data_IF_478519022748
#
_entry.id   IF_478519022748
#
_cell.length_a   1.000
_cell.length_b   1.000
_cell.length_c   1.000
_cell.angle_alpha   90.00
_cell.angle_beta   90.00
_cell.angle_gamma   90.00
#
_symmetry.space_group_name_H-M   'P 1'
#
loop_
_entity.id
_entity.type
_entity.pdbx_description
1 polymer ?
#
# COMPACT_ATOMS: atom_id res chain seq x y z
N UNK A 1 1.52 21.23 23.85
CA UNK A 1 1.23 22.07 23.38
C UNK A 1 2.39 23.99 23.04
N UNK A 2 3.12 24.19 23.90
CA UNK A 2 4.22 25.17 23.95
C UNK A 2 5.00 25.10 22.69
N UNK A 3 5.55 23.69 22.06
CA UNK A 3 6.44 23.53 21.61
C UNK A 3 6.10 23.61 19.74
N UNK A 4 4.50 22.73 19.78
CA UNK A 4 4.28 22.54 18.72
C UNK A 4 3.72 23.97 17.85
N UNK A 5 3.26 24.82 19.01
CA UNK A 5 2.67 26.04 19.04
C UNK A 5 3.74 27.29 18.50
N UNK A 6 4.89 27.17 19.63
CA UNK A 6 6.31 28.01 19.09
C UNK A 6 6.64 27.82 17.44
N UNK A 7 6.83 26.38 17.33
CA UNK A 7 7.28 25.63 16.10
C UNK A 7 6.14 26.19 14.53
N UNK A 8 4.53 26.28 14.99
CA UNK A 8 4.22 26.54 14.29
C UNK A 8 4.46 27.94 13.67
N UNK A 9 4.39 29.29 14.79
CA UNK A 9 4.86 30.49 14.57
C UNK A 9 6.31 30.67 13.84
N UNK A 10 6.99 30.01 14.30
CA UNK A 10 8.41 30.13 13.96
C UNK A 10 9.05 29.73 12.42
N UNK A 11 8.44 28.43 11.84
CA UNK A 11 8.74 27.42 10.62
C UNK A 11 6.98 26.74 10.80
N UNK A 12 5.96 27.12 10.34
CA UNK A 12 5.04 26.51 9.69
C UNK A 12 5.33 25.25 9.33
N UNK A 13 6.45 25.67 8.21
CA UNK A 13 6.78 24.26 7.29
C UNK A 13 7.37 22.96 7.98
N UNK A 14 8.07 23.11 9.10
CA UNK A 14 8.77 22.17 9.69
C UNK A 14 7.36 21.75 10.73
N UNK A 15 6.66 22.53 10.96
CA UNK A 15 5.84 22.15 11.71
C UNK A 15 4.38 21.10 11.07
N UNK A 16 4.12 21.28 9.32
CA UNK A 16 3.34 20.92 8.99
C UNK A 16 3.90 19.31 8.90
N UNK A 17 5.19 19.36 8.36
CA UNK A 17 5.56 17.92 8.33
C UNK A 17 6.01 17.27 9.29
N UNK A 18 6.36 18.23 10.32
CA UNK A 18 5.79 17.14 11.97
C UNK A 18 4.26 15.94 12.06
N UNK A 19 3.25 17.27 12.29
CA UNK A 19 2.16 16.56 11.42
C UNK A 19 1.67 15.62 10.99
N UNK A 20 2.37 15.26 9.30
CA UNK A 20 1.99 14.69 8.55
C UNK A 20 2.71 13.42 8.96
N UNK A 21 4.48 13.27 9.27
CA UNK A 21 5.63 12.30 9.94
C UNK A 21 4.44 11.86 10.34
N UNK A 22 3.97 12.17 12.03
CA UNK A 22 3.47 12.10 13.14
C UNK A 22 2.11 10.86 13.22
N UNK A 23 1.46 11.11 12.05
CA UNK A 23 0.53 10.36 11.40
C UNK A 23 1.22 8.68 10.70
N UNK A 24 2.49 8.75 10.26
CA UNK A 24 3.05 7.74 9.66
C UNK A 24 3.46 6.64 10.58
N UNK A 25 3.76 5.36 9.75
CA UNK A 25 4.58 4.15 10.81
C UNK A 25 6.09 4.71 11.41
N UNK A 26 6.52 4.36 11.82
CA UNK A 26 7.66 4.79 13.11
C UNK A 26 8.92 4.62 12.11
N UNK A 27 9.17 3.51 11.06
CA UNK A 27 10.28 3.33 10.34
C UNK A 27 10.71 5.14 10.01
N UNK A 28 11.99 4.80 9.33
CA UNK A 28 12.78 5.46 8.76
C UNK A 28 11.91 5.83 7.65
N UNK A 29 12.00 7.31 7.26
CA UNK A 29 11.06 8.02 5.66
C UNK A 29 12.40 8.44 4.94
N UNK A 30 12.50 8.28 4.03
CA UNK A 30 14.22 8.64 3.34
C UNK A 30 13.64 10.18 3.16
N UNK A 31 13.97 11.19 2.87
CA UNK A 31 13.91 12.23 2.96
C UNK A 31 13.85 12.72 0.89
N UNK A 32 14.33 12.00 0.26
CA UNK A 32 14.19 12.23 -1.46
C UNK A 32 12.89 10.90 -1.58
N UNK A 33 12.51 10.78 -1.24
CA UNK A 33 11.38 9.83 -0.81
C UNK A 33 9.85 10.82 -0.94
N UNK A 34 10.37 12.16 -0.27
CA UNK A 34 8.82 12.67 0.10
C UNK A 34 9.35 13.94 -1.24
N UNK A 35 10.29 14.38 -1.60
CA UNK A 35 11.00 14.99 -2.62
C UNK A 35 9.48 15.24 -3.66
N UNK A 36 9.11 14.35 -4.12
CA UNK A 36 8.34 14.19 -5.61
C UNK A 36 6.84 14.94 -5.15
N UNK A 37 6.34 14.34 -3.82
CA UNK A 37 5.36 14.21 -3.29
C UNK A 37 4.66 16.06 -2.87
N UNK A 38 5.71 16.61 -2.41
CA UNK A 38 5.55 17.64 -1.34
C UNK A 38 4.65 18.97 -2.81
N UNK A 39 4.74 18.78 -3.66
CA UNK A 39 4.03 19.79 -4.38
C UNK A 39 2.07 19.36 -4.36
N UNK A 40 1.85 18.15 -3.93
CA UNK A 40 0.54 17.62 -3.83
C UNK A 40 0.16 18.12 -2.45
N UNK A 41 0.37 18.37 -1.66
CA UNK A 41 0.28 18.84 -0.26
C UNK A 41 -0.34 20.60 -0.37
N UNK A 42 -0.91 20.86 0.84
CA UNK A 42 -1.16 22.46 1.40
C UNK A 42 -0.58 22.97 1.59
N UNK A 43 -0.26 24.50 1.29
CA UNK A 43 0.66 25.16 2.49
C UNK A 43 0.49 25.00 3.65
N UNK A 44 1.93 25.39 4.08
CA UNK A 44 3.02 26.17 3.69
C UNK A 44 3.73 24.87 3.24
N UNK A 45 3.93 23.36 3.04
CA UNK A 45 4.81 22.69 2.81
C UNK A 45 4.71 22.27 1.42
N UNK A 46 3.45 22.39 1.19
CA UNK A 46 3.54 22.14 -0.49
C UNK A 46 3.93 23.34 -1.36
N UNK A 47 4.60 24.37 -0.96
CA UNK A 47 5.11 25.67 -1.33
C UNK A 47 6.93 25.39 -1.21
N UNK A 48 7.38 24.44 -0.42
CA UNK A 48 8.90 24.38 -0.02
C UNK A 48 9.13 23.69 -1.15
N UNK A 49 10.78 24.75 -2.08
CA UNK A 49 11.05 24.04 -2.62
C UNK A 49 11.76 22.57 -2.42
N UNK A 50 12.21 21.40 -3.37
CA UNK A 50 12.93 20.21 -3.06
C UNK A 50 13.57 20.68 -2.41
N UNK A 51 14.68 21.39 -2.65
CA UNK A 51 16.01 21.66 -2.27
C UNK A 51 16.28 22.60 -0.88
N UNK A 52 15.27 22.83 -0.11
CA UNK A 52 14.72 23.57 0.76
C UNK A 52 14.61 22.21 2.02
N UNK A 53 14.11 21.02 1.41
CA UNK A 53 12.84 20.15 2.45
C UNK A 53 14.57 19.57 3.22
N UNK A 54 15.91 19.76 3.18
CA UNK A 54 16.49 19.24 4.08
C UNK A 54 16.98 20.21 5.39
N UNK A 55 16.40 21.82 4.78
CA UNK A 55 16.36 22.37 6.18
C UNK A 55 15.21 22.50 7.11
N UNK A 56 13.70 22.29 6.69
CA UNK A 56 12.87 21.85 6.95
C UNK A 56 13.28 20.56 8.04
N UNK A 57 13.86 19.50 7.52
CA UNK A 57 14.31 18.46 8.53
C UNK A 57 15.28 18.95 9.46
N UNK A 58 16.09 19.85 9.35
CA UNK A 58 16.88 20.51 10.17
C UNK A 58 16.99 20.83 11.08
N UNK A 59 15.60 21.55 10.99
CA UNK A 59 14.78 22.68 12.00
C UNK A 59 14.10 21.43 13.51
N UNK A 60 13.75 20.91 12.65
CA UNK A 60 12.92 18.79 13.34
C UNK A 60 13.77 18.41 14.05
N UNK A 61 15.29 18.56 13.70
CA UNK A 61 16.55 17.47 14.26
C UNK A 61 16.67 18.89 15.52
N UNK A 62 17.10 20.32 15.13
CA UNK A 62 17.44 21.02 16.25
C UNK A 62 16.50 21.50 17.49
N UNK A 63 15.64 20.73 17.36
CA UNK A 63 14.48 21.43 18.09
C UNK A 63 14.11 19.58 19.00
N UNK A 64 14.67 18.84 18.74
CA UNK A 64 14.71 17.16 18.63
C UNK A 64 13.70 16.60 18.89
N UNK A 65 13.01 17.24 17.73
CA UNK A 65 11.54 16.38 17.36
C UNK A 65 11.43 15.70 15.96
N UNK A 66 12.91 15.03 15.46
CA UNK A 66 13.33 14.00 14.92
C UNK A 66 14.61 13.66 15.07
N UNK A 67 14.84 12.50 14.61
CA UNK A 67 16.42 11.90 14.48
C UNK A 67 16.54 11.74 12.85
N UNK A 68 17.45 11.85 12.22
CA UNK A 68 17.84 12.04 10.94
C UNK A 68 19.22 11.13 10.84
N UNK A 69 18.94 10.64 9.97
CA UNK A 69 20.52 9.37 9.26
C UNK A 69 20.17 9.07 8.41
N UNK A 70 21.68 8.11 8.17
CA UNK A 70 21.83 7.61 6.47
C UNK A 70 20.40 6.78 5.71
N UNK A 71 19.27 6.61 6.56
CA UNK A 71 18.60 6.18 6.35
C UNK A 71 17.01 7.06 5.90
N UNK A 72 17.14 7.82 6.81
CA UNK A 72 16.09 9.15 6.75
C UNK A 72 15.52 9.69 8.17
N UNK A 73 14.33 10.23 7.98
CA UNK A 73 14.13 11.02 9.21
C UNK A 73 12.94 10.12 10.11
N UNK A 74 13.27 10.28 11.23
CA UNK A 74 12.42 9.52 11.97
C UNK A 74 11.90 10.25 13.19
N UNK A 75 10.26 9.90 13.61
CA UNK A 75 10.16 10.99 14.13
C UNK A 75 10.14 10.17 15.69
N UNK A 76 10.73 10.71 17.19
CA UNK A 76 10.53 9.58 18.24
C UNK A 76 9.03 9.08 18.69
N UNK A 77 8.73 7.90 19.05
CA UNK A 77 6.90 7.72 19.67
C UNK A 77 6.81 8.79 20.31
N UNK A 78 7.53 9.03 21.15
CA UNK A 78 6.76 10.13 22.47
C UNK A 78 6.48 11.45 21.61
N UNK A 79 7.42 11.79 20.60
CA UNK A 79 6.90 13.14 19.63
C UNK A 79 5.64 13.07 19.28
N UNK A 80 5.71 11.55 17.84
CA UNK A 80 4.30 10.98 17.84
C UNK A 80 2.84 11.11 18.45
N UNK A 81 3.00 10.52 19.33
CA UNK A 81 2.03 10.76 20.17
C UNK A 81 1.68 11.62 20.95
N UNK A 82 2.89 12.78 21.68
CA UNK A 82 1.88 14.15 21.65
C UNK A 82 1.72 14.97 20.67
N UNK A 83 1.79 14.38 19.57
CA UNK A 83 1.70 15.59 18.68
C UNK A 83 0.36 14.98 18.24
N UNK A 84 -0.15 13.45 17.46
CA UNK A 84 -1.60 13.22 18.03
C UNK A 84 -2.23 13.15 18.70
N UNK A 85 -2.25 13.57 20.01
CA UNK A 85 -3.15 13.62 21.41
C UNK A 85 -3.32 15.12 21.11
N UNK A 86 -2.08 16.18 20.93
CA UNK A 86 -2.79 17.94 20.89
C UNK A 86 -3.35 17.85 19.25
N UNK A 87 -3.25 17.10 18.36
CA UNK A 87 -4.07 17.49 17.17
C UNK A 87 -5.50 16.75 17.61
N UNK A 88 -6.14 15.73 18.54
CA UNK A 88 -7.44 15.80 18.12
C UNK A 88 -7.66 14.59 16.70
N UNK A 89 -8.10 13.75 17.29
CA UNK A 89 -8.75 13.21 16.50
C UNK A 89 -9.42 13.26 14.68
N UNK A 90 -9.69 14.44 14.98
CA UNK A 90 -10.27 15.00 13.45
C UNK A 90 -8.86 15.37 12.66
N UNK A 91 -8.48 16.32 13.56
CA UNK A 91 -6.85 16.67 12.61
C UNK A 91 -6.13 15.71 12.15
N UNK A 92 -5.77 14.98 13.09
CA UNK A 92 -5.37 13.43 12.97
C UNK A 92 -5.30 12.48 11.62
N UNK A 93 -7.19 12.91 11.23
CA UNK A 93 -7.75 11.85 9.89
C UNK A 93 -7.15 12.68 8.78
N UNK A 94 -7.29 14.33 8.71
CA UNK A 94 -6.70 15.15 7.71
C UNK A 94 -5.40 15.09 7.75
N UNK A 95 -4.27 15.26 8.56
CA UNK A 95 -3.12 14.70 8.54
C UNK A 95 -2.44 13.28 7.86
N UNK A 96 -3.45 12.36 7.97
CA UNK A 96 -3.73 10.98 7.04
C UNK A 96 -3.81 10.87 5.81
N UNK A 97 -4.87 12.13 5.77
CA UNK A 97 -5.20 12.14 4.37
C UNK A 97 -3.81 12.62 3.32
N UNK A 98 -3.41 13.58 4.47
CA UNK A 98 -2.26 14.37 3.36
C UNK A 98 -0.49 13.35 3.63
N UNK A 99 -0.19 12.48 4.31
CA UNK A 99 0.01 11.46 4.59
C UNK A 99 0.11 10.61 3.15
N UNK A 100 -1.09 10.10 3.02
CA UNK A 100 -1.60 9.17 2.11
C UNK A 100 -1.05 9.71 0.58
N UNK A 101 -1.57 11.26 0.62
CA UNK A 101 -1.45 11.77 -0.66
C UNK A 101 -0.28 11.79 -0.73
N UNK A 102 1.13 12.55 0.16
CA UNK A 102 2.76 12.26 -0.40
C UNK A 102 3.01 11.27 -0.62
N UNK A 103 2.63 9.82 0.24
CA UNK A 103 3.54 8.50 -0.04
C UNK A 103 3.03 8.15 -1.06
N UNK A 104 1.44 8.46 -1.27
CA UNK A 104 0.72 7.94 -2.64
C UNK A 104 1.79 8.52 -4.18
N UNK A 105 2.19 9.57 -4.16
CA UNK A 105 2.70 10.61 -4.94
C UNK A 105 4.39 9.81 -5.36
N UNK A 106 4.76 10.02 -3.91
CA UNK A 106 6.25 8.64 -3.96
C UNK A 106 6.64 7.57 -4.38
N UNK A 107 5.46 6.77 -4.33
CA UNK A 107 4.93 5.25 -5.18
C UNK A 107 5.23 5.31 -5.94
N UNK A 108 6.24 4.22 -6.39
CA UNK A 108 7.18 3.80 -7.75
C UNK A 108 5.81 4.02 -8.86
N UNK A 109 5.82 3.45 -10.34
CA UNK A 109 4.99 3.04 -11.40
C UNK A 109 5.54 2.19 -11.79
N UNK A 110 6.64 1.71 -11.86
CA UNK A 110 7.25 0.42 -12.45
C UNK A 110 7.62 -0.78 -11.14
N UNK A 111 6.22 -1.85 -11.20
CA UNK A 111 6.48 -2.38 -9.94
C UNK A 111 7.62 -3.85 -10.04
N UNK A 112 7.77 -3.79 -11.66
CA UNK A 112 8.38 -5.27 -11.86
C UNK A 112 9.85 -4.55 -11.77
N UNK A 113 10.79 -3.27 -12.14
CA UNK A 113 12.02 -3.32 -12.04
C UNK A 113 12.20 -3.70 -10.72
N UNK A 114 13.27 -4.29 -10.73
CA UNK A 114 14.04 -4.25 -9.39
C UNK A 114 14.87 -3.17 -9.20
N UNK A 115 14.98 -2.22 -9.86
CA UNK A 115 15.46 -0.88 -8.83
C UNK A 115 14.67 -0.32 -7.80
N UNK A 116 12.99 -0.08 -8.29
CA UNK A 116 12.39 0.02 -7.38
C UNK A 116 11.87 -0.21 -6.18
N UNK A 117 12.90 -1.51 -6.22
CA UNK A 117 12.44 -2.44 -4.82
C UNK A 117 12.68 -2.23 -3.28
N UNK A 118 14.11 -1.16 -3.66
CA UNK A 118 14.24 -0.62 -2.40
C UNK A 118 12.97 0.28 -1.75
N UNK A 119 12.74 1.10 -3.11
CA UNK A 119 12.11 2.28 -2.41
C UNK A 119 10.44 1.77 -2.23
N UNK A 120 10.35 0.59 -2.38
CA UNK A 120 8.92 -0.18 -2.11
C UNK A 120 9.44 -0.65 -0.78
N UNK A 121 10.20 -0.69 -0.77
CA UNK A 121 10.60 -1.68 0.76
C UNK A 121 9.93 0.02 1.59
N UNK A 122 10.78 0.85 1.22
CA UNK A 122 11.13 1.99 2.66
C UNK A 122 9.30 2.71 2.86
N UNK A 123 9.05 1.99 1.44
CA UNK A 123 7.65 2.77 1.22
C UNK A 123 6.55 2.11 2.30
N UNK A 124 6.22 0.51 2.18
CA UNK A 124 5.43 -0.48 2.39
C UNK A 124 4.83 0.02 3.82
N UNK A 125 5.42 0.72 4.89
CA UNK A 125 4.79 0.50 6.38
C UNK A 125 3.98 1.67 6.16
N UNK A 126 4.20 2.84 5.54
CA UNK A 126 4.19 4.14 5.46
C UNK A 126 2.74 4.07 4.95
N UNK A 127 2.48 3.23 3.35
CA UNK A 127 1.51 2.97 2.96
C UNK A 127 0.65 2.30 3.87
N UNK A 128 1.04 1.20 4.26
CA UNK A 128 0.14 0.62 5.26
C UNK A 128 -0.77 1.43 6.32
N UNK A 129 0.11 2.05 7.29
CA UNK A 129 -0.56 3.39 8.26
C UNK A 129 -1.23 4.74 7.61
N UNK A 130 -1.09 4.54 5.99
CA UNK A 130 -2.18 5.62 5.52
C UNK A 130 -3.39 5.58 5.39
N UNK A 131 -3.61 3.87 5.75
CA UNK A 131 -4.80 2.93 5.67
C UNK A 131 -5.87 3.64 4.30
N UNK A 132 -5.16 2.82 3.55
CA UNK A 132 -5.93 2.89 1.47
C UNK A 132 -7.18 2.52 1.61
N UNK A 133 -7.29 1.46 2.74
CA UNK A 133 -8.32 0.38 2.59
C UNK A 133 -9.93 1.35 2.90
N UNK A 134 -9.62 2.49 3.87
CA UNK A 134 -11.03 3.44 4.04
C UNK A 134 -10.72 4.85 3.67
N UNK A 135 -9.36 4.89 2.30
CA UNK A 135 -8.93 6.23 1.77
C UNK A 135 -10.20 6.68 0.79
N UNK A 136 -10.63 7.55 0.55
CA UNK A 136 -11.59 8.58 -0.66
C UNK A 136 -10.38 8.45 -1.46
N UNK A 137 -9.24 8.73 -1.67
CA UNK A 137 -7.98 9.30 -2.36
C UNK A 137 -7.64 7.95 -3.52
N UNK A 138 -8.35 7.95 -4.45
CA UNK A 138 -7.96 7.07 -5.69
C UNK A 138 -6.11 7.24 -6.24
N UNK A 139 -5.53 8.15 -5.66
CA UNK A 139 -3.68 7.90 -6.26
C UNK A 139 -3.64 7.20 -4.76
N UNK A 140 -3.97 7.25 -3.55
CA UNK A 140 -3.27 6.18 -2.55
C UNK A 140 -4.01 4.43 -2.81
N UNK A 141 -5.14 4.96 -3.29
CA UNK A 141 -5.55 3.00 -3.48
C UNK A 141 -5.14 2.55 -4.55
N UNK A 142 -4.58 3.70 -5.49
CA UNK A 142 -3.41 3.15 -6.87
C UNK A 142 -2.22 2.74 -6.07
N UNK A 143 -1.47 3.42 -5.17
CA UNK A 143 -0.47 2.80 -4.90
C UNK A 143 -0.17 1.49 -4.08
N UNK A 144 -1.56 1.64 -2.76
CA UNK A 144 -1.66 0.29 -2.53
C UNK A 144 -1.85 -0.90 -3.21
N UNK A 145 -2.50 -0.90 -4.48
CA UNK A 145 -2.36 -2.16 -5.70
C UNK A 145 -1.04 -1.98 -6.10
N UNK A 146 -0.37 -0.99 -6.18
CA UNK A 146 1.25 -1.41 -7.12
C UNK A 146 2.15 -1.68 -5.65
N UNK A 147 1.96 -1.74 -4.45
CA UNK A 147 2.27 -2.36 -3.25
C UNK A 147 2.47 -4.00 -3.18
N UNK A 148 1.07 -4.48 -3.48
CA UNK A 148 1.01 -5.81 -3.73
C UNK A 148 1.74 -6.25 -5.03
N UNK A 149 1.36 -5.50 -5.76
CA UNK A 149 1.87 -5.77 -7.53
C UNK A 149 3.34 -6.09 -7.05
N UNK A 150 3.90 -5.09 -6.23
CA UNK A 150 5.59 -5.23 -5.58
C UNK A 150 6.35 -6.57 -4.83
N UNK A 151 5.49 -6.61 -3.88
CA UNK A 151 5.64 -7.76 -3.02
C UNK A 151 5.17 -9.35 -3.59
N UNK A 152 4.57 -9.25 -5.12
CA UNK A 152 4.30 -10.25 -5.30
C UNK A 152 5.53 -10.93 -6.69
N UNK A 153 6.18 -9.59 -7.48
CA UNK A 153 7.08 -9.31 -7.96
C UNK A 153 8.54 -9.90 -7.18
N UNK A 154 8.43 -9.42 -6.34
CA UNK A 154 9.63 -9.91 -4.68
C UNK A 154 9.48 -11.25 -4.22
N UNK A 155 8.50 -12.40 -4.78
CA UNK A 155 8.53 -13.57 -4.46
C UNK A 155 7.68 -13.59 -2.85
N UNK A 156 7.10 -12.44 -2.40
CA UNK A 156 6.43 -12.38 -0.65
C UNK A 156 5.17 -12.16 -0.92
N UNK A 157 4.49 -13.68 -1.34
CA UNK A 157 3.35 -13.64 -1.35
C UNK A 157 2.56 -14.27 -0.03
N UNK A 158 2.99 -14.32 1.04
CA UNK A 158 2.40 -14.00 2.56
C UNK A 158 1.52 -12.62 2.75
N UNK A 159 2.59 -11.60 2.45
CA UNK A 159 2.40 -10.45 2.91
C UNK A 159 1.21 -9.72 2.52
N UNK A 160 1.46 -10.11 1.15
CA UNK A 160 0.63 -9.53 -0.72
C UNK A 160 -0.89 -10.06 -0.36
N UNK A 161 -0.84 -11.71 0.20
CA UNK A 161 -2.21 -11.64 0.62
C UNK A 161 -3.09 -11.49 1.66
N UNK A 162 -2.26 -10.79 3.00
CA UNK A 162 -2.77 -10.45 3.72
C UNK A 162 -2.95 -8.76 3.78
N UNK A 163 -2.33 -7.98 3.12
CA UNK A 163 -2.95 -6.64 2.45
C UNK A 163 -3.95 -6.62 1.47
N UNK A 164 -3.64 -7.56 0.35
CA UNK A 164 -5.08 -7.66 -0.58
C UNK A 164 -6.21 -8.24 -0.09
N UNK A 165 -5.83 -8.97 0.49
CA UNK A 165 -7.00 -9.50 1.87
C UNK A 165 -8.16 -8.04 2.36
N UNK A 166 -7.16 -7.80 3.08
CA UNK A 166 -7.72 -6.42 4.11
C UNK A 166 -8.43 -5.84 2.79
N UNK A 167 -7.98 -5.07 1.40
CA UNK A 167 -8.13 -4.00 0.79
C UNK A 167 -9.43 -4.76 0.36
N UNK A 168 -9.54 -5.77 -0.35
CA UNK A 168 -10.64 -6.69 -0.97
C UNK A 168 -12.26 -6.34 0.09
N UNK A 169 -11.58 -6.88 1.13
CA UNK A 169 -12.94 -6.58 2.38
C UNK A 169 -13.02 -5.32 2.30
N UNK A 170 -12.49 -4.15 2.60
CA UNK A 170 -12.90 -2.93 3.05
C UNK A 170 -13.41 -2.94 1.68
N UNK A 171 -12.82 -2.17 0.58
CA UNK A 171 -13.69 -1.51 -0.64
C UNK A 171 -14.70 -2.27 -1.14
N UNK A 172 -15.24 -4.06 -0.97
CA UNK A 172 -16.56 -4.54 -1.05
C UNK A 172 -17.29 -3.89 -0.21
N UNK A 173 -17.04 -4.00 1.38
CA UNK A 173 -17.70 -2.90 1.73
C UNK A 173 -18.08 -1.35 1.31
N UNK A 174 -17.08 -0.40 1.33
CA UNK A 174 -17.41 0.51 0.97
C UNK A 174 -17.69 1.14 -0.55
N UNK A 175 -17.31 0.62 -1.60
CA UNK A 175 -17.15 1.07 -2.85
C UNK A 175 -17.82 0.05 -3.28
N UNK A 176 -18.74 -1.62 -2.95
CA UNK A 176 -18.88 -2.80 -3.59
C UNK A 176 -18.33 -3.39 -4.14
N UNK A 177 -18.70 -4.81 -4.67
CA UNK A 177 -18.01 -5.85 -4.64
C UNK A 177 -17.97 -5.49 -6.55
N UNK A 178 -18.35 -4.92 -7.41
CA UNK A 178 -18.23 -4.78 -8.37
C UNK A 178 -17.46 -3.46 -8.91
N UNK A 179 -16.57 -2.63 -7.93
CA UNK A 179 -15.84 -1.36 -8.26
C UNK A 179 -14.50 -1.84 -9.01
N UNK A 180 -14.26 -1.10 -9.77
CA UNK A 180 -12.69 -1.54 -10.14
C UNK A 180 -11.91 -1.92 -9.41
N UNK A 181 -11.53 -1.01 -8.15
CA UNK A 181 -10.22 -1.46 -7.39
C UNK A 181 -10.40 -2.53 -6.54
N UNK A 182 -12.31 -2.58 -5.83
CA UNK A 182 -12.59 -4.17 -5.43
C UNK A 182 -12.12 -5.40 -6.19
N UNK A 183 -12.39 -5.14 -7.81
CA UNK A 183 -12.43 -6.02 -8.28
C UNK A 183 -10.76 -6.70 -8.53
N UNK A 184 -9.51 -5.24 -8.63
CA UNK A 184 -8.28 -5.35 -8.65
C UNK A 184 -7.22 -6.45 -7.51
N UNK A 185 -8.06 -5.97 -6.54
CA UNK A 185 -7.83 -6.25 -5.22
C UNK A 185 -7.74 -7.87 -5.33
N UNK A 186 -9.15 -8.52 -5.79
CA UNK A 186 -9.64 -9.58 -5.49
C UNK A 186 -8.80 -10.37 -6.61
N UNK A 187 -8.53 -9.94 -7.68
CA UNK A 187 -7.52 -10.46 -8.84
C UNK A 187 -5.90 -10.90 -7.58
N UNK A 188 -5.46 -9.47 -7.13
CA UNK A 188 -4.58 -9.87 -6.72
C UNK A 188 -4.06 -10.90 -5.33
N UNK A 189 -5.44 -10.71 -4.67
CA UNK A 189 -5.74 -11.62 -3.77
C UNK A 189 -5.48 -13.37 -4.27
N UNK A 190 -5.96 -13.20 -5.34
CA UNK A 190 -6.10 -14.75 -6.04
C UNK A 190 -4.93 -14.95 -6.60
N UNK A 191 -3.40 -13.71 -7.24
CA UNK A 191 -2.33 -13.91 -7.45
C UNK A 191 -1.66 -14.50 -6.16
N UNK A 192 -2.02 -13.72 -5.14
CA UNK A 192 -0.85 -14.19 -4.16
C UNK A 192 -1.38 -15.60 -3.46
N UNK A 193 -2.46 -16.02 -3.48
CA UNK A 193 -2.93 -17.06 -2.66
C UNK A 193 -2.12 -18.35 -3.46
N UNK A 194 -2.07 -17.99 -5.53
CA UNK A 194 -1.45 -18.91 -6.16
C UNK A 194 -0.55 -19.47 -5.74
N UNK A 195 0.59 -18.15 -5.42
CA UNK A 195 1.79 -17.96 -5.27
C UNK A 195 2.01 -18.44 -3.62
N UNK A 196 1.16 -18.95 -3.06
CA UNK A 196 1.15 -19.03 -1.45
C UNK A 196 0.73 -20.79 -1.89
N UNK A 197 0.16 -21.39 -2.76
CA UNK A 197 -0.15 -22.60 -3.02
C UNK A 197 -1.43 -22.89 -3.08
N UNK A 198 -2.41 -22.10 -2.66
CA UNK A 198 -3.87 -22.53 -1.86
C UNK A 198 -4.68 -22.23 -3.64
N UNK A 199 -3.98 -23.01 -4.25
CA UNK A 199 -4.87 -23.12 -5.75
C UNK A 199 -6.68 -23.28 -5.91
N UNK A 200 -6.95 -23.87 -4.73
CA UNK A 200 -8.74 -24.09 -4.91
C UNK A 200 -9.20 -22.55 -4.33
N UNK A 201 -9.12 -21.92 -3.63
CA UNK A 201 -9.60 -20.96 -2.87
C UNK A 201 -9.34 -19.77 -4.06
N UNK A 202 -7.78 -19.42 -4.72
CA UNK A 202 -7.55 -19.00 -5.75
C UNK A 202 -8.63 -19.04 -6.99
N UNK A 203 -8.50 -20.22 -7.45
CA UNK A 203 -9.84 -20.53 -8.93
C UNK A 203 -11.03 -19.78 -8.36
N UNK A 204 -11.51 -20.35 -6.62
CA UNK A 204 -13.03 -19.47 -6.70
C UNK A 204 -12.91 -18.32 -7.07
N UNK A 205 -12.54 -17.96 -6.33
CA UNK A 205 -12.19 -16.28 -6.73
C UNK A 205 -12.16 -15.37 -7.52
N UNK A 206 -11.08 -16.08 -8.67
CA UNK A 206 -10.89 -15.57 -10.25
C UNK A 206 -11.53 -16.02 -10.88
N UNK A 207 -12.76 -17.26 -10.57
CA UNK A 207 -14.61 -17.54 -11.19
C UNK A 207 -15.29 -16.43 -10.82
N UNK A 208 -15.12 -16.14 -10.45
CA UNK A 208 -16.22 -14.81 -9.91
C UNK A 208 -15.57 -13.66 -9.98
N UNK A 209 -13.83 -13.18 -10.50
CA UNK A 209 -14.35 -11.95 -10.59
C UNK A 209 -13.59 -11.76 -11.97
N UNK A 210 -13.17 -12.97 -12.54
CA UNK A 210 -13.61 -12.49 -14.13
C UNK A 210 -15.18 -12.52 -14.67
N UNK A 211 -16.62 -13.18 -14.29
CA UNK A 211 -17.38 -12.89 -14.32
C UNK A 211 -18.19 -11.40 -14.36
N UNK A 212 -17.76 -11.12 -12.94
CA UNK A 212 -17.83 -9.76 -12.36
C UNK A 212 -16.94 -8.76 -13.49
N UNK A 213 -16.29 -8.81 -13.09
CA UNK A 213 -14.88 -7.84 -14.58
C UNK A 213 -15.80 -7.89 -16.19
N UNK A 214 -16.85 -9.24 -16.29
CA UNK A 214 -16.73 -9.18 -17.74
C UNK A 214 -18.19 -8.52 -18.07
N UNK A 215 -18.91 -8.44 -16.93
CA UNK A 215 -20.44 -7.54 -16.80
C UNK A 215 -20.28 -5.87 -16.73
N UNK A 216 -18.38 -5.44 -15.74
CA UNK A 216 -18.35 -4.29 -15.70
C UNK A 216 -17.77 -2.99 -16.51
N UNK A 217 -16.55 -3.91 -16.61
CA UNK A 217 -15.55 -3.54 -17.82
C UNK A 217 -15.77 -4.19 -19.57
N UNK A 218 -16.17 -5.32 -19.09
CA UNK A 218 -16.42 -5.67 -21.44
C UNK A 218 -15.29 -7.28 -20.97
N UNK A 219 -15.86 -7.93 -21.97
CA UNK A 219 -14.97 -8.93 -22.05
C UNK A 219 -13.40 -8.60 -22.58
N UNK A 220 -12.99 -7.76 -23.13
CA UNK A 220 -11.80 -7.34 -24.61
C UNK A 220 -11.09 -6.19 -23.24
N UNK A 221 -12.02 -5.46 -21.92
CA UNK A 221 -10.71 -5.11 -21.17
C UNK A 221 -9.48 -5.54 -20.53
N UNK A 222 -8.22 -5.14 -20.72
CA UNK A 222 -7.19 -5.52 -20.29
C UNK A 222 -6.77 -6.40 -19.23
N UNK A 223 -7.92 -5.53 -17.91
CA UNK A 223 -7.68 -6.13 -16.53
C UNK A 223 -8.45 -8.04 -16.71
N UNK A 224 -9.61 -7.47 -17.54
CA UNK A 224 -10.49 -8.87 -17.52
C UNK A 224 -9.49 -10.17 -18.36
N UNK A 225 -8.96 -9.54 -19.40
CA UNK A 225 -8.03 -10.57 -20.21
C UNK A 225 -6.88 -11.48 -19.36
N UNK A 226 -6.10 -10.66 -18.34
CA UNK A 226 -5.46 -10.53 -16.95
C UNK A 226 -5.71 -11.75 -16.11
N UNK A 227 -7.12 -11.47 -16.16
CA UNK A 227 -7.56 -12.19 -14.89
C UNK A 227 -8.02 -13.41 -14.74
N UNK A 228 -8.58 -13.41 -16.84
CA UNK A 228 -8.45 -14.93 -17.30
C UNK A 228 -7.74 -15.56 -17.31
N UNK A 229 -6.55 -15.23 -17.90
CA UNK A 229 -5.67 -15.74 -18.14
C UNK A 229 -4.36 -16.10 -17.04
N UNK A 230 -4.85 -15.41 -15.99
CA UNK A 230 -4.45 -15.90 -14.27
C UNK A 230 -5.57 -17.42 -13.85
N UNK A 231 -6.78 -17.17 -13.94
CA UNK A 231 -7.66 -18.27 -13.78
C UNK A 231 -7.33 -19.28 -14.96
N UNK A 232 -6.76 -19.31 -16.14
CA UNK A 232 -6.79 -20.79 -16.81
C UNK A 232 -4.96 -21.19 -16.19
N UNK A 233 -4.12 -20.55 -16.00
CA UNK A 233 -3.24 -21.01 -15.20
C UNK A 233 -3.17 -21.55 -13.67
N UNK A 234 -4.22 -20.99 -12.82
CA UNK A 234 -4.89 -21.71 -11.69
C UNK A 234 -5.60 -23.23 -12.43
N UNK A 235 -6.56 -23.35 -13.00
CA UNK A 235 -6.84 -24.54 -13.66
C UNK A 235 -6.00 -25.59 -14.20
N UNK A 236 -4.75 -25.10 -14.97
CA UNK A 236 -3.56 -25.79 -15.48
C UNK A 236 -3.11 -26.80 -14.31
N UNK A 237 -2.60 -25.74 -13.02
CA UNK A 237 -2.01 -26.24 -12.11
C UNK A 237 -2.97 -27.13 -11.16
N UNK A 238 -3.97 -27.32 -11.41
CA UNK A 238 -5.41 -28.04 -10.75
C UNK A 238 -5.17 -29.39 -11.64
N UNK A 239 -5.35 -29.38 -12.89
CA UNK A 239 -5.58 -30.31 -13.73
C UNK A 239 -4.00 -30.98 -13.81
N UNK A 240 -3.11 -30.32 -13.78
CA UNK A 240 -1.80 -30.94 -13.72
C UNK A 240 -0.94 -31.75 -12.63
N UNK A 241 -1.40 -31.60 -11.33
CA UNK A 241 -1.21 -32.26 -10.42
C UNK A 241 -1.50 -34.05 -10.42
N UNK A 242 -0.56 -35.16 -10.89
CA UNK A 242 -1.16 -36.26 -10.79
C UNK A 242 -1.96 -36.67 -9.63
N UNK A 243 -3.24 -37.34 -9.39
CA UNK A 243 -3.74 -37.83 -8.95
C UNK A 243 -3.05 -38.90 -8.25
N UNK A 244 -2.69 -39.17 -6.70
CA UNK A 244 -2.35 -40.00 -6.30
C UNK A 244 -3.38 -40.74 -5.57
N UNK A 245 -3.66 -41.42 -6.88
CA UNK A 245 -4.75 -42.59 -6.52
C UNK A 245 -4.49 -43.64 -7.01
N UNK A 246 -3.28 -44.60 -5.92
CA UNK A 246 -3.10 -45.94 -6.46
C UNK A 246 -3.97 -46.55 -5.72
N UNK A 247 -5.23 -46.43 -5.80
CA UNK A 247 -6.01 -48.05 -5.30
C UNK A 247 -5.71 -48.98 -6.31
N UNK A 248 -4.31 -49.96 -5.82
CA UNK A 248 -4.07 -51.08 -6.51
C UNK A 248 -5.62 -52.08 -5.71
N UNK A 249 -6.41 -52.02 -6.61
CA UNK A 249 -7.52 -53.19 -6.48
C UNK A 249 -6.22 -54.51 -7.01
N UNK A 250 -6.16 -55.60 -5.64
CA UNK A 250 -5.77 -56.96 -5.89
C UNK A 250 -6.62 -57.73 -6.96
N UNK A 251 -6.28 -57.99 -8.14
CA UNK A 251 -6.84 -58.99 -9.03
C UNK A 251 -6.60 -60.33 -7.96
N UNK A 252 -8.07 -60.73 -8.04
CA UNK A 252 -8.14 -61.58 -7.72
C UNK A 252 -8.37 -62.85 -8.98
N UNK A 253 -7.12 -63.45 -8.82
CA UNK A 253 -7.17 -64.64 -9.43
C UNK A 253 -7.81 -66.12 -8.70
N UNK A 254 -9.11 -66.22 -10.06
CA UNK A 254 -9.42 -67.37 -9.80
C UNK A 254 -8.45 -68.61 -10.32
#
# INVERSE_FOLDING_TARGET
MEAIDQLSDDNPAAAQLLCVCAVLHPAPLPVEVLTPGLPALPRPLGAVAPSSLPAVVETLTTHGLAASDATGVTIPDQVRDAVRDDLGPDAVRVCRSYAGTLIAAAAPAEVENPETWPRWAALAPHLIAADAAHSSDPALRSAAHRLVASLLHRGKPRPARTIAAELHAAWSADLGPDHPDTLTAAHELARALLAAGALLPARALLEDTVNRMINALGPSHPQTLATAATRRGALLRLGGAPGKTLHRHPRRRT
#
